data_IF_541403838169
#
_entry.id   IF_541403838169
#
_cell.length_a   1.000
_cell.length_b   1.000
_cell.length_c   1.000
_cell.angle_alpha   90.00
_cell.angle_beta   90.00
_cell.angle_gamma   90.00
#
_symmetry.space_group_name_H-M   'P 1'
#
loop_
_entity.id
_entity.type
_entity.pdbx_description
1 polymer ?
#
# COMPACT_ATOMS: atom_id res chain seq x y z
N UNK A 1 -26.15 -5.15 -0.48
CA UNK A 1 -24.68 -4.41 -0.36
C UNK A 1 -24.21 -3.93 -1.61
N UNK A 2 -24.31 -4.90 -2.70
CA UNK A 2 -23.45 -4.42 -4.22
C UNK A 2 -24.40 -2.98 -5.06
N UNK A 3 -25.92 -3.37 -4.73
CA UNK A 3 -26.32 -1.58 -4.91
C UNK A 3 -26.06 -0.57 -4.17
N UNK A 4 -25.42 -0.89 -2.64
CA UNK A 4 -25.28 0.62 -1.70
C UNK A 4 -23.72 0.97 -2.35
N UNK A 5 -23.21 0.02 -2.85
CA UNK A 5 -21.83 0.37 -3.00
C UNK A 5 -21.81 1.48 -4.11
N UNK A 6 -22.59 1.22 -5.61
CA UNK A 6 -22.66 1.75 -6.55
C UNK A 6 -23.19 2.88 -6.24
N UNK A 7 -24.15 3.06 -5.36
CA UNK A 7 -24.61 4.95 -5.38
C UNK A 7 -23.92 5.52 -4.88
N UNK A 8 -23.02 5.48 -3.95
CA UNK A 8 -21.43 5.51 -3.29
C UNK A 8 -20.93 6.79 -3.90
N UNK A 9 -20.65 6.67 -5.33
CA UNK A 9 -20.53 7.17 -6.53
C UNK A 9 -18.63 7.52 -5.80
N UNK A 10 -18.11 6.51 -5.02
CA UNK A 10 -16.52 6.72 -4.30
C UNK A 10 -16.36 5.87 -5.06
N UNK A 11 -14.78 6.02 -5.35
CA UNK A 11 -13.50 5.32 -5.46
C UNK A 11 -13.11 4.53 -4.23
N UNK A 12 -13.03 3.27 -4.50
CA UNK A 12 -12.44 2.42 -3.32
C UNK A 12 -13.05 2.16 -2.18
N UNK A 13 -14.61 2.24 -2.06
CA UNK A 13 -15.03 1.99 -0.33
C UNK A 13 -14.99 0.39 -1.26
N UNK A 14 -14.81 0.18 0.31
CA UNK A 14 -14.82 -1.61 0.46
C UNK A 14 -15.64 -1.76 2.11
N UNK A 15 -16.56 -2.46 2.27
CA UNK A 15 -17.14 -3.36 3.53
C UNK A 15 -16.48 -4.54 3.54
N UNK A 16 -15.73 -4.21 5.14
CA UNK A 16 -15.45 -5.39 5.66
C UNK A 16 -16.34 -5.76 6.86
N UNK A 17 -16.26 -6.80 7.28
CA UNK A 17 -17.04 -7.61 8.52
C UNK A 17 -16.32 -7.01 9.73
N UNK A 18 -16.97 -6.89 11.09
CA UNK A 18 -16.46 -6.32 11.81
C UNK A 18 -15.61 -7.42 12.41
N UNK A 19 -15.30 -8.64 12.28
CA UNK A 19 -14.75 -9.86 12.25
C UNK A 19 -13.48 -9.74 11.83
N UNK A 20 -13.51 -8.92 10.75
CA UNK A 20 -12.14 -9.16 9.81
C UNK A 20 -10.83 -7.88 10.35
N UNK A 21 -10.29 -8.75 11.29
CA UNK A 21 -9.56 -7.57 11.98
C UNK A 21 -8.19 -7.56 11.05
N UNK A 22 -8.21 -7.49 9.85
CA UNK A 22 -6.84 -7.02 8.86
C UNK A 22 -7.36 -6.14 8.18
N UNK A 23 -7.52 -4.97 8.29
CA UNK A 23 -7.41 -4.07 6.75
C UNK A 23 -6.13 -4.16 6.17
N UNK A 24 -6.39 -5.07 5.03
CA UNK A 24 -5.48 -5.55 3.74
C UNK A 24 -4.60 -4.41 4.06
N UNK A 25 -3.27 -4.51 4.16
CA UNK A 25 -1.83 -3.72 4.14
C UNK A 25 -1.50 -2.62 3.25
N UNK A 26 -2.27 -2.66 1.91
CA UNK A 26 -2.53 -1.92 0.95
C UNK A 26 -3.69 -0.54 1.08
N UNK A 27 -4.45 -0.77 2.67
CA UNK A 27 -5.37 0.21 2.67
C UNK A 27 -5.50 0.74 3.62
N UNK A 28 -4.03 0.77 4.58
CA UNK A 28 -3.40 1.31 5.89
C UNK A 28 -3.18 2.77 5.58
N UNK A 29 -2.81 2.95 4.87
CA UNK A 29 -2.13 4.22 4.30
C UNK A 29 -2.68 5.15 2.46
N UNK A 30 -3.65 4.15 2.34
CA UNK A 30 -4.09 4.45 0.81
C UNK A 30 -3.18 4.49 -0.33
N UNK A 31 -2.39 3.72 -0.18
CA UNK A 31 -1.25 3.66 -1.55
C UNK A 31 -0.74 2.25 -1.59
N UNK A 32 -0.39 1.76 -2.64
CA UNK A 32 -0.53 0.72 -3.46
C UNK A 32 1.63 0.48 -3.41
N UNK A 33 2.08 -1.21 -2.97
CA UNK A 33 3.54 -0.67 -3.29
C UNK A 33 4.12 -1.87 -4.70
N UNK A 34 5.30 -1.89 -5.71
CA UNK A 34 5.36 -3.07 -6.36
C UNK A 34 6.90 -2.94 -5.96
N UNK A 35 7.43 -4.27 -6.27
CA UNK A 35 8.79 -4.07 -6.18
C UNK A 35 9.49 -3.96 -7.04
N UNK A 36 10.90 -3.31 -7.22
CA UNK A 36 11.40 -2.43 -8.14
C UNK A 36 13.07 -2.37 -7.85
N UNK A 37 13.97 -3.09 -9.22
CA UNK A 37 14.95 -3.25 -9.08
C UNK A 37 15.66 -1.89 -9.64
N UNK A 38 16.31 -1.27 -8.30
CA UNK A 38 17.10 0.27 -8.22
C UNK A 38 18.61 0.13 -8.40
N UNK A 39 19.22 1.30 -8.38
CA UNK A 39 20.97 0.60 -8.34
C UNK A 39 21.56 0.47 -6.78
N UNK A 40 20.71 0.77 -5.94
CA UNK A 40 21.24 0.05 -4.33
C UNK A 40 20.32 -1.30 -4.28
N UNK A 41 20.13 -1.50 -5.36
CA UNK A 41 18.99 -2.94 -5.03
C UNK A 41 17.60 -3.03 -4.79
N UNK A 42 17.24 -4.35 -4.69
CA UNK A 42 15.48 -4.09 -4.77
C UNK A 42 15.34 -3.41 -3.73
N UNK A 43 13.69 -2.64 -4.29
CA UNK A 43 13.32 -1.54 -2.96
C UNK A 43 11.33 -1.84 -3.36
N UNK A 44 10.51 -0.97 -2.32
CA UNK A 44 9.57 -0.95 -2.86
C UNK A 44 9.33 0.67 -3.84
N UNK A 45 8.52 0.94 -4.27
CA UNK A 45 7.92 1.51 -5.19
C UNK A 45 6.34 1.76 -5.12
N UNK A 46 6.06 3.26 -4.89
CA UNK A 46 4.47 3.79 -4.63
C UNK A 46 4.21 3.52 -5.99
N UNK A 47 2.95 2.59 -6.32
CA UNK A 47 2.30 2.72 -7.51
C UNK A 47 1.41 3.02 -7.87
N UNK A 48 0.42 3.28 -6.57
CA UNK A 48 -0.73 3.98 -7.20
C UNK A 48 -1.18 4.98 -4.97
N UNK A 49 -1.18 6.11 -5.42
CA UNK A 49 -1.18 6.63 -4.30
C UNK A 49 -3.12 7.54 -4.21
N UNK A 50 -3.56 7.39 -3.29
CA UNK A 50 -5.01 8.08 -3.04
C UNK A 50 -5.20 9.38 -3.00
N UNK A 51 -5.82 10.26 -3.82
CA UNK A 51 -5.96 11.51 -3.65
C UNK A 51 -6.85 11.63 -2.22
N UNK A 52 -6.26 12.36 -1.07
CA UNK A 52 -7.07 12.90 0.03
C UNK A 52 -7.05 11.73 1.11
N UNK A 53 -6.17 10.90 0.65
CA UNK A 53 -5.24 9.38 1.60
C UNK A 53 -4.18 10.36 2.18
N UNK A 54 -3.66 9.46 3.53
CA UNK A 54 -2.60 10.23 4.37
C UNK A 54 -0.85 10.29 3.47
N UNK A 55 -1.06 9.11 2.63
CA UNK A 55 0.43 8.99 1.51
C UNK A 55 -0.08 10.01 0.48
N UNK A 56 -1.06 10.49 0.11
CA UNK A 56 -0.98 11.36 -0.74
C UNK A 56 -0.75 13.43 -0.02
N UNK A 57 -1.27 13.13 1.51
CA UNK A 57 -1.54 14.49 2.76
C UNK A 57 0.35 14.67 2.96
N UNK A 58 1.19 13.20 2.68
CA UNK A 58 2.40 13.21 3.02
C UNK A 58 3.10 13.84 2.17
N UNK A 59 2.16 13.91 0.85
CA UNK A 59 2.75 14.15 -0.38
C UNK A 59 3.68 13.32 -1.38
N UNK A 60 3.57 11.94 -1.29
CA UNK A 60 3.77 10.77 -1.94
C UNK A 60 3.63 10.32 -2.90
N UNK A 61 3.95 10.26 -4.09
CA UNK A 61 3.79 10.23 -5.89
C UNK A 61 4.06 8.72 -6.22
N UNK A 62 2.99 8.37 -7.02
CA UNK A 62 3.60 7.45 -7.90
C UNK A 62 5.06 6.81 -8.24
N UNK A 63 5.51 6.23 -8.09
CA UNK A 63 7.19 6.28 -8.21
C UNK A 63 7.99 6.36 -7.57
N UNK A 64 7.67 6.93 -6.06
CA UNK A 64 8.38 7.21 -4.94
C UNK A 64 9.04 5.73 -4.43
N UNK A 65 10.11 5.54 -4.45
CA UNK A 65 10.54 4.76 -3.33
C UNK A 65 10.31 4.64 -1.95
N UNK A 66 10.44 3.61 -1.00
CA UNK A 66 10.07 3.65 0.14
C UNK A 66 11.67 3.02 0.44
N UNK A 67 12.42 4.12 1.69
CA UNK A 67 13.74 3.96 1.60
C UNK A 67 14.21 3.40 3.11
N UNK A 68 12.60 4.01 4.29
CA UNK A 68 12.70 3.53 5.38
C UNK A 68 11.63 3.40 6.13
N UNK A 69 11.48 3.13 7.14
CA UNK A 69 9.86 3.41 8.42
C UNK A 69 10.65 3.36 9.48
N UNK A 70 10.29 4.53 10.42
CA UNK A 70 10.94 5.06 11.83
C UNK A 70 12.52 5.01 11.69
N UNK A 71 13.37 5.17 10.50
CA UNK A 71 14.09 5.25 10.58
C UNK A 71 15.17 3.67 10.30
N UNK A 72 14.20 2.97 10.53
CA UNK A 72 15.06 1.19 10.03
C UNK A 72 14.97 1.04 8.01
N UNK A 73 15.97 1.09 8.15
CA UNK A 73 16.32 0.68 6.19
C UNK A 73 15.36 -0.19 6.18
N UNK A 74 14.57 0.14 5.21
CA UNK A 74 13.66 -1.21 4.45
C UNK A 74 14.37 -1.46 2.74
N UNK A 75 14.80 -2.36 2.62
CA UNK A 75 15.11 -3.51 1.34
C UNK A 75 13.99 -4.11 1.52
N UNK A 76 13.10 -4.36 0.18
CA UNK A 76 12.27 -5.54 -0.32
C UNK A 76 12.49 -6.81 0.12
N UNK A 77 11.81 -7.40 1.43
CA UNK A 77 11.97 -8.73 1.49
C UNK A 77 12.31 -9.40 0.73
N UNK A 78 13.95 -10.29 1.00
CA UNK A 78 14.26 -11.28 -0.05
C UNK A 78 13.53 -12.01 0.41
N UNK A 79 13.09 -12.85 -0.81
CA UNK A 79 12.13 -14.19 -0.81
C UNK A 79 12.47 -14.84 0.38
N UNK A 80 11.54 -14.78 1.67
CA UNK A 80 11.53 -16.16 3.00
C UNK A 80 10.86 -17.45 2.01
N UNK A 81 11.97 -17.67 1.62
CA UNK A 81 12.25 -19.33 1.36
C UNK A 81 11.81 -20.10 2.96
N UNK A 82 10.37 -20.18 2.72
CA UNK A 82 9.71 -21.31 4.07
C UNK A 82 10.60 -22.71 3.66
N UNK A 83 11.19 -22.93 4.73
CA UNK A 83 11.61 -24.22 4.81
C UNK A 83 10.63 -25.50 4.57
N UNK A 84 10.93 -26.50 4.15
CA UNK A 84 9.87 -27.69 3.73
C UNK A 84 9.24 -27.76 5.02
#
# INVERSE_FOLDING_TARGET
>A
MHELVSQLKTSHTGFFHQSARRIPARFAINATFQRCQTTDGERWMFLDVHEGGPAHAAGIQPGDLLLAINGEEMQSPRPTRSPP
#
